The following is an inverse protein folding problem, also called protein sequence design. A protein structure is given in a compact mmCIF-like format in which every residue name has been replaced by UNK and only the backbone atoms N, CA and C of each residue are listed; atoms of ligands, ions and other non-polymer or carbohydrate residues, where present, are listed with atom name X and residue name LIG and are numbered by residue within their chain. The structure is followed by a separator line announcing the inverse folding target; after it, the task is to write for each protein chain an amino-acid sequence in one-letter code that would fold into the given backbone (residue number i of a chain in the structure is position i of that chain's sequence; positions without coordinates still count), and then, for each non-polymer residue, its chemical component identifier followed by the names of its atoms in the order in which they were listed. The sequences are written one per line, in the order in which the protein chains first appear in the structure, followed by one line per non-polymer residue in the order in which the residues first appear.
data_IF_216786761508
#
_entry.id   IF_216786761508
#
_cell.length_a   1.000
_cell.length_b   1.000
_cell.length_c   1.000
_cell.angle_alpha   90.00
_cell.angle_beta   90.00
_cell.angle_gamma   90.00
#
_symmetry.space_group_name_H-M   'P 1'
#
loop_
_entity.id
_entity.type
_entity.pdbx_description
1 polymer ?
#
# COMPACT_ATOMS: atom_id res chain seq x y z
N UNK A 1 19.18 14.51 -12.10
CA UNK A 1 19.44 12.36 -11.82
C UNK A 1 19.87 12.19 -12.69
N UNK A 2 20.99 11.45 -12.77
CA UNK A 2 21.44 10.94 -13.71
C UNK A 2 20.92 9.30 -14.45
N UNK A 3 20.44 9.24 -15.31
CA UNK A 3 19.50 7.61 -15.54
C UNK A 3 19.93 6.24 -14.85
N UNK A 4 21.55 6.43 -15.21
CA UNK A 4 22.30 5.41 -14.80
C UNK A 4 22.25 5.06 -12.95
N UNK A 5 21.63 6.46 -12.31
CA UNK A 5 21.61 6.39 -10.99
C UNK A 5 20.12 6.10 -10.22
N UNK A 6 18.93 6.29 -11.61
CA UNK A 6 17.73 5.60 -11.03
C UNK A 6 17.56 4.24 -11.51
N UNK A 7 18.41 3.97 -12.59
CA UNK A 7 18.22 2.48 -12.78
C UNK A 7 18.81 1.65 -11.43
N UNK A 8 20.10 1.82 -11.00
CA UNK A 8 20.82 1.13 -9.91
C UNK A 8 19.98 1.41 -8.59
N UNK A 9 19.41 2.26 -8.44
CA UNK A 9 18.30 2.48 -7.07
C UNK A 9 17.54 1.80 -7.14
N UNK A 10 17.03 1.74 -8.21
CA UNK A 10 16.04 0.90 -8.98
C UNK A 10 15.60 -0.53 -8.98
N UNK A 11 17.46 -1.40 -9.20
CA UNK A 11 17.59 -2.72 -9.06
C UNK A 11 18.04 -2.98 -7.71
N UNK A 12 18.59 -2.25 -6.70
CA UNK A 12 18.96 -2.25 -5.41
C UNK A 12 17.88 -2.50 -4.74
N UNK A 13 16.73 -1.97 -4.74
CA UNK A 13 15.17 -1.89 -4.34
C UNK A 13 14.36 -3.08 -4.41
N UNK A 14 14.61 -3.75 -6.40
CA UNK A 14 13.66 -4.61 -6.69
C UNK A 14 14.19 -6.03 -6.42
N UNK A 15 15.94 -6.00 -5.70
CA UNK A 15 16.48 -7.17 -4.91
C UNK A 15 15.87 -7.47 -3.78
N UNK A 16 15.58 -6.29 -3.44
CA UNK A 16 14.98 -6.09 -1.76
C UNK A 16 13.56 -6.88 -1.85
N UNK A 17 12.68 -6.42 -2.57
CA UNK A 17 11.52 -7.02 -2.80
C UNK A 17 11.32 -8.44 -3.63
N UNK A 18 12.05 -9.03 -4.40
CA UNK A 18 11.99 -9.96 -5.12
C UNK A 18 12.65 -10.97 -5.07
N UNK A 19 14.01 -11.24 -4.20
CA UNK A 19 14.41 -11.81 -3.63
C UNK A 19 15.72 -12.49 -4.36
N UNK A 20 15.92 -13.98 -4.34
CA UNK A 20 16.72 -14.15 -4.98
C UNK A 20 16.34 -14.16 -6.90
N UNK A 21 15.01 -14.20 -7.09
CA UNK A 21 14.80 -14.31 -8.90
C UNK A 21 13.67 -13.03 -8.51
N UNK A 22 14.38 -12.03 -8.02
CA UNK A 22 13.88 -10.31 -8.35
C UNK A 22 12.94 -10.01 -9.44
N UNK A 23 13.80 -10.34 -10.64
CA UNK A 23 13.63 -9.49 -11.70
C UNK A 23 12.96 -10.62 -12.89
N UNK A 24 12.26 -12.03 -12.26
CA UNK A 24 11.94 -12.40 -13.56
C UNK A 24 10.38 -12.44 -13.95
N UNK A 25 9.71 -11.66 -13.49
CA UNK A 25 8.82 -11.10 -14.26
C UNK A 25 9.33 -9.90 -14.74
N UNK A 26 9.73 -9.49 -14.80
CA UNK A 26 10.16 -8.40 -15.61
C UNK A 26 11.32 -8.85 -17.06
N UNK A 27 12.13 -9.73 -16.43
CA UNK A 27 12.98 -10.63 -18.15
C UNK A 27 11.90 -11.09 -18.75
N UNK A 28 11.07 -12.16 -18.25
CA UNK A 28 9.94 -12.48 -19.15
C UNK A 28 9.26 -11.37 -20.27
N UNK A 29 9.45 -10.13 -20.38
CA UNK A 29 9.11 -9.31 -21.03
C UNK A 29 10.11 -8.89 -21.75
N UNK A 30 11.21 -8.59 -21.95
CA UNK A 30 12.30 -7.91 -22.11
C UNK A 30 12.39 -8.37 -23.82
N UNK A 31 11.87 -9.47 -24.53
CA UNK A 31 11.73 -9.94 -25.65
C UNK A 31 10.64 -8.89 -26.35
N UNK A 32 9.52 -8.85 -25.89
CA UNK A 32 8.35 -8.09 -26.35
C UNK A 32 8.54 -6.67 -25.99
N UNK A 33 8.95 -5.94 -24.56
CA UNK A 33 8.70 -4.83 -24.18
C UNK A 33 9.87 -4.41 -23.56
N UNK A 34 11.28 -4.42 -23.74
CA UNK A 34 12.33 -3.62 -23.35
C UNK A 34 12.11 -2.58 -22.39
N UNK A 35 11.22 -1.80 -22.99
CA UNK A 35 11.46 -0.19 -22.48
C UNK A 35 10.69 -0.34 -21.48
N UNK A 36 9.42 -0.52 -21.57
CA UNK A 36 8.67 -1.06 -20.36
C UNK A 36 9.35 -2.07 -18.85
N UNK A 37 9.76 -2.81 -19.48
CA UNK A 37 11.12 -3.20 -18.09
C UNK A 37 12.04 -2.45 -17.63
N UNK A 38 12.95 -1.20 -18.64
CA UNK A 38 13.44 0.11 -18.14
C UNK A 38 12.55 0.77 -16.95
N UNK A 39 11.63 1.08 -17.75
CA UNK A 39 10.55 1.77 -16.69
C UNK A 39 10.15 1.18 -15.46
N UNK A 40 9.36 0.24 -15.36
CA UNK A 40 9.47 -0.54 -13.85
C UNK A 40 10.26 -0.12 -13.64
N UNK A 41 11.50 -0.61 -13.89
CA UNK A 41 12.96 -0.25 -12.50
C UNK A 41 13.70 0.99 -12.41
N UNK A 42 12.91 2.00 -13.70
CA UNK A 42 13.90 3.64 -13.15
C UNK A 42 12.78 4.16 -12.62
N UNK A 43 11.09 4.47 -12.96
CA UNK A 43 10.06 4.46 -12.51
C UNK A 43 9.63 4.06 -11.37
N UNK A 44 9.19 2.55 -11.68
CA UNK A 44 8.44 2.21 -10.53
C UNK A 44 9.42 1.89 -9.46
N UNK A 45 10.62 1.44 -9.50
CA UNK A 45 11.29 0.91 -8.18
C UNK A 45 12.18 2.04 -7.62
N UNK A 46 13.43 2.40 -8.89
CA UNK A 46 13.48 3.68 -8.93
C UNK A 46 13.46 5.10 -8.64
N UNK A 47 12.30 5.68 -8.61
CA UNK A 47 11.49 6.61 -8.12
C UNK A 47 10.14 6.94 -7.26
N UNK A 48 9.44 5.65 -7.52
CA UNK A 48 8.35 5.86 -6.53
C UNK A 48 8.75 4.86 -5.18
N UNK A 49 8.84 3.69 -5.51
CA UNK A 49 9.41 2.72 -4.59
C UNK A 49 10.20 2.75 -3.43
N UNK A 50 11.15 3.83 -4.09
CA UNK A 50 12.55 3.70 -3.39
C UNK A 50 12.05 5.60 -2.18
N UNK A 51 11.02 5.93 -2.36
CA UNK A 51 11.17 7.21 -1.63
C UNK A 51 11.14 7.21 -0.43
N UNK A 52 12.19 7.67 0.65
CA UNK A 52 12.45 7.25 1.96
C UNK A 52 10.88 7.52 3.45
N UNK A 53 9.71 8.74 2.49
CA UNK A 53 8.92 8.73 3.37
C UNK A 53 7.88 7.85 3.87
N UNK A 54 7.95 6.49 3.01
CA UNK A 54 6.86 5.55 3.52
C UNK A 54 8.15 4.26 3.32
N UNK A 55 7.98 3.61 4.87
CA UNK A 55 8.89 2.54 4.73
C UNK A 55 8.64 1.58 3.85
N UNK A 56 9.36 0.27 3.57
CA UNK A 56 9.06 -0.30 2.52
C UNK A 56 8.17 -1.42 2.64
N UNK A 57 8.25 -1.87 3.98
CA UNK A 57 7.16 -2.58 4.30
C UNK A 57 6.02 -2.27 4.17
N UNK A 58 5.43 -0.96 4.65
CA UNK A 58 3.92 -0.70 4.83
C UNK A 58 3.86 -0.36 3.12
N UNK A 59 5.31 0.16 2.04
CA UNK A 59 4.61 0.21 0.96
C UNK A 59 4.61 -1.34 0.06
N UNK A 60 4.66 -2.10 0.55
CA UNK A 60 4.47 -3.86 -0.21
C UNK A 60 3.24 -3.93 0.45
N UNK A 61 2.69 -3.95 2.05
CA UNK A 61 1.81 -4.41 2.26
C UNK A 61 0.32 -2.95 1.64
N UNK A 62 0.76 -2.08 1.03
CA UNK A 62 -0.57 -1.07 0.39
C UNK A 62 -0.63 -1.66 -1.03
N UNK A 63 0.51 -2.19 -1.80
CA UNK A 63 0.61 -2.71 -2.93
C UNK A 63 -0.59 -4.16 -3.30
N UNK A 64 0.00 -4.87 -1.84
CA UNK A 64 -0.99 -6.15 -2.13
C UNK A 64 -2.17 -5.32 -1.37
N UNK A 65 -2.65 -4.56 -0.55
CA UNK A 65 -4.29 -4.45 -1.03
C UNK A 65 -4.78 -3.50 -2.11
N UNK A 66 -4.15 -3.18 -2.09
CA UNK A 66 -4.13 -2.70 -4.19
C UNK A 66 -4.68 -3.82 -5.15
N UNK A 67 -3.62 -4.20 -5.22
CA UNK A 67 -4.07 -5.85 -5.90
C UNK A 67 -4.96 -6.50 -5.51
N UNK A 68 -4.51 -7.09 -4.57
CA UNK A 68 -6.41 -7.80 -4.05
C UNK A 68 -7.43 -6.95 -3.84
N UNK A 69 -7.71 -6.03 -3.79
CA UNK A 69 -8.87 -4.93 -3.80
C UNK A 69 -9.33 -5.27 -5.95
N UNK A 70 -8.04 -4.95 -6.53
CA UNK A 70 -8.39 -4.73 -7.71
C UNK A 70 -8.99 -6.07 -8.36
N UNK A 71 -8.03 -7.22 -7.89
CA UNK A 71 -8.66 -8.91 -8.54
C UNK A 71 -8.69 -9.19 -9.78
N UNK A 72 -7.51 -8.54 -10.00
CA UNK A 72 -7.18 -8.59 -12.01
C UNK A 72 -5.59 -8.55 -12.25
N UNK A 73 -4.67 -8.75 -11.58
CA UNK A 73 -3.32 -8.64 -11.19
C UNK A 73 -2.55 -9.91 -10.33
N UNK A 74 -3.29 -10.95 -10.62
CA UNK A 74 -2.58 -11.85 -10.03
C UNK A 74 -1.44 -12.60 -9.40
N UNK A 75 -0.74 -12.45 -11.05
CA UNK A 75 0.71 -12.76 -10.65
C UNK A 75 1.93 -11.38 -10.74
N UNK A 76 1.34 -10.30 -10.31
CA UNK A 76 1.61 -9.04 -9.56
C UNK A 76 1.38 -9.34 -8.19
N UNK A 77 0.43 -9.52 -7.77
CA UNK A 77 -0.09 -10.00 -6.25
C UNK A 77 0.72 -10.90 -5.39
N UNK A 78 0.79 -12.24 -6.40
CA UNK A 78 1.90 -12.49 -5.80
C UNK A 78 3.15 -12.59 -5.63
N UNK A 79 3.84 -11.82 -6.54
CA UNK A 79 5.37 -11.09 -6.17
C UNK A 79 5.17 -10.28 -4.96
N UNK A 80 4.61 -9.72 -5.05
CA UNK A 80 4.12 -8.60 -3.79
C UNK A 80 3.67 -8.99 -2.50
N UNK A 81 3.03 -10.41 -2.31
CA UNK A 81 3.04 -10.67 -1.11
C UNK A 81 4.01 -11.48 -0.73
N UNK A 82 5.07 -12.21 -2.08
CA UNK A 82 6.63 -12.59 -1.54
C UNK A 82 7.57 -11.50 -1.20
N UNK A 83 7.16 -10.39 -1.73
CA UNK A 83 8.02 -9.49 -1.82
C UNK A 83 7.93 -8.78 -0.32
N UNK A 84 6.38 -8.72 0.16
CA UNK A 84 5.94 -8.40 1.59
C UNK A 84 6.97 -9.15 2.29
N UNK A 85 6.63 -10.31 2.48
CA UNK A 85 7.43 -11.48 3.42
C UNK A 85 9.51 -11.18 3.22
N UNK A 86 9.97 -11.02 2.03
CA UNK A 86 11.38 -10.59 1.84
C UNK A 86 11.50 -9.14 2.74
N UNK A 87 10.81 -8.29 2.64
CA UNK A 87 11.05 -7.16 3.66
C UNK A 87 10.61 -7.43 4.99
N UNK A 88 10.39 -8.43 5.38
CA UNK A 88 10.28 -8.40 7.00
C UNK A 88 8.62 -8.38 7.68
N UNK A 89 7.19 -8.48 6.19
CA UNK A 89 6.23 -8.45 7.45
C UNK A 89 5.87 -10.02 7.62
N UNK A 90 5.06 -10.22 8.30
CA UNK A 90 4.56 -11.78 8.75
C UNK A 90 3.44 -11.77 8.11
N UNK A 91 3.06 -13.55 7.62
CA UNK A 91 1.78 -13.85 7.42
C UNK A 91 0.91 -13.04 7.81
N UNK A 92 0.34 -12.68 9.29
CA UNK A 92 -0.47 -12.23 9.50
C UNK A 92 -0.95 -10.90 8.92
N UNK A 93 0.10 -9.93 8.96
CA UNK A 93 -0.17 -8.71 8.22
C UNK A 93 -0.71 -8.51 6.74
N UNK A 94 -0.26 -9.82 6.30
CA UNK A 94 -0.21 -10.16 4.43
C UNK A 94 -1.93 -10.52 4.35
N UNK A 95 -2.40 -11.24 5.35
CA UNK A 95 -4.12 -11.94 5.55
C UNK A 95 -4.66 -10.39 5.99
N UNK A 96 -4.55 -10.04 6.88
CA UNK A 96 -4.97 -9.07 7.25
C UNK A 96 -5.50 -8.06 6.26
N UNK A 97 -4.20 -7.45 5.77
CA UNK A 97 -4.47 -6.81 4.22
C UNK A 97 -5.56 -7.23 3.42
N UNK A 98 -5.42 -7.94 3.19
CA UNK A 98 -5.85 -9.06 2.19
C UNK A 98 -7.56 -8.76 2.77
N UNK A 99 -7.64 -9.04 3.80
CA UNK A 99 -9.08 -9.09 4.61
C UNK A 99 -9.69 -7.78 4.46
N UNK A 100 -9.25 -6.75 4.50
CA UNK A 100 -9.33 -5.49 4.11
C UNK A 100 -10.32 -5.13 2.87
N UNK A 101 -9.96 -5.56 1.81
CA UNK A 101 -10.39 -5.82 0.52
C UNK A 101 -11.79 -6.44 0.41
N UNK A 102 -12.10 -7.52 1.47
CA UNK A 102 -13.31 -8.17 1.49
C UNK A 102 -14.43 -6.92 1.84
N UNK A 103 -14.20 -5.64 2.73
CA UNK A 103 -14.96 -4.91 3.41
C UNK A 103 -15.34 -3.83 1.92
N UNK A 104 -14.50 -3.70 1.11
CA UNK A 104 -14.32 -3.06 0.42
C UNK A 104 -14.48 -3.21 -1.31
N UNK A 105 -13.80 -4.59 -1.44
CA UNK A 105 -14.25 -4.75 -2.84
C UNK A 105 -15.28 -6.16 -3.34
N UNK A 106 -15.33 -6.59 -2.17
CA UNK A 106 -16.02 -8.07 -1.93
C UNK A 106 -15.65 -9.10 -1.22
N UNK A 107 -16.07 -10.18 -1.27
CA UNK A 107 -15.61 -11.69 -1.05
C UNK A 107 -14.96 -12.20 -1.99
N UNK A 108 -15.32 -11.81 -3.64
CA UNK A 108 -14.59 -12.67 -4.53
C UNK A 108 -13.33 -12.54 -4.33
N UNK A 109 -13.11 -10.97 -4.52
CA UNK A 109 -11.68 -10.60 -4.75
C UNK A 109 -11.00 -11.18 -3.75
N UNK A 110 -11.60 -11.28 -2.20
CA UNK A 110 -10.26 -11.23 -0.99
C UNK A 110 -10.44 -12.63 -1.40
N UNK A 111 -11.28 -14.01 -1.52
CA UNK A 111 -11.15 -15.34 -1.08
C UNK A 111 -10.15 -15.43 -2.65
N UNK A 112 -10.18 -14.74 -4.21
CA UNK A 112 -9.80 -15.16 -4.73
C UNK A 112 -7.77 -14.92 -4.37
N UNK A 113 -7.49 -13.38 -3.74
CA UNK A 113 -6.34 -13.38 -3.12
C UNK A 113 -6.04 -14.01 -1.85
N UNK A 114 -6.81 -14.26 -1.33
CA UNK A 114 -6.31 -15.28 0.39
C UNK A 114 -6.08 -16.76 -0.18
N UNK A 115 -6.36 -17.19 -1.30
CA UNK A 115 -5.68 -18.55 -2.02
C UNK A 115 -4.24 -17.85 -2.69
N UNK A 116 -4.03 -16.85 -3.51
CA UNK A 116 -2.63 -16.75 -3.89
C UNK A 116 -1.54 -16.47 -2.64
N UNK A 117 -2.35 -15.99 -1.47
CA UNK A 117 -1.15 -15.77 -0.37
C UNK A 117 -0.89 -17.45 0.70
N UNK A 118 -2.12 -18.00 0.15
CA UNK A 118 -1.90 -19.78 0.56
C UNK A 118 -0.97 -20.11 -0.01
N UNK A 119 -0.99 -20.01 -1.22
CA UNK A 119 0.17 -21.16 -2.01
C UNK A 119 1.77 -20.37 -1.97
N UNK A 120 1.90 -18.87 -1.91
CA UNK A 120 3.16 -18.23 -1.42
C UNK A 120 3.61 -18.95 -0.42
N UNK A 121 2.71 -18.72 1.05
CA UNK A 121 2.68 -19.29 2.09
C UNK A 121 3.15 -20.67 2.10
N UNK A 122 2.78 -21.93 1.42
CA UNK A 122 2.86 -22.74 1.32
C UNK A 122 4.54 -23.22 0.81
N UNK A 123 4.52 -22.51 -0.43
CA UNK A 123 5.54 -22.53 -1.09
C UNK A 123 7.32 -22.41 -0.16
N UNK A 124 6.46 -21.36 0.79
CA UNK A 124 7.61 -20.80 1.55
C UNK A 124 7.75 -21.84 3.11
N UNK A 125 6.91 -22.83 3.35
CA UNK A 125 7.03 -23.39 4.20
C UNK A 125 6.06 -23.03 5.65
N UNK A 126 5.59 -21.88 5.22
CA UNK A 126 4.95 -20.89 6.81
C UNK A 126 3.71 -21.48 6.64
N UNK A 127 3.08 -21.28 7.93
CA UNK A 127 1.99 -21.39 8.28
C UNK A 127 0.62 -20.37 7.78
N UNK A 128 -0.31 -20.99 7.76
CA UNK A 128 -1.55 -20.07 6.88
C UNK A 128 -2.13 -19.36 8.28
N UNK A 129 -1.83 -18.27 9.08
CA UNK A 129 -2.54 -17.28 10.12
C UNK A 129 -4.29 -17.52 10.14
N UNK A 130 -4.25 -18.57 11.24
CA UNK A 130 -5.75 -19.00 11.21
C UNK A 130 -7.14 -17.82 11.70
N UNK A 131 -6.29 -17.34 12.54
CA UNK A 131 -7.04 -16.45 13.28
C UNK A 131 -7.73 -15.28 12.55
N UNK A 132 -7.06 -14.68 11.18
CA UNK A 132 -7.49 -13.23 10.99
C UNK A 132 -8.73 -13.54 9.99
N UNK A 133 -9.06 -14.99 9.39
CA UNK A 133 -10.56 -15.20 9.02
C UNK A 133 -11.63 -15.54 10.10
N UNK A 134 -11.32 -15.65 11.38
CA UNK A 134 -12.05 -16.30 12.36
C UNK A 134 -13.41 -15.01 13.05
N UNK A 135 -12.87 -14.17 12.54
CA UNK A 135 -13.20 -13.00 13.49
C UNK A 135 -15.01 -12.20 12.72
N UNK A 136 -15.77 -13.06 12.32
CA UNK A 136 -17.22 -12.65 12.45
C UNK A 136 -17.81 -13.15 13.38
N UNK A 137 -17.56 -14.34 14.27
CA UNK A 137 -18.00 -14.38 15.70
C UNK A 137 -16.60 -14.77 16.19
N UNK A 138 -16.47 -13.91 17.14
CA UNK A 138 -15.73 -14.24 18.77
C UNK A 138 -15.55 -12.55 19.23
N UNK A 139 -15.90 -11.68 20.09
CA UNK A 139 -15.82 -11.02 21.12
C UNK A 139 -14.79 -12.13 21.65
N UNK A 140 -13.67 -11.69 22.91
CA UNK A 140 -12.96 -12.21 23.79
C UNK A 140 -11.67 -13.36 23.69
N UNK A 141 -10.64 -13.26 23.34
CA UNK A 141 -9.59 -13.24 23.31
C UNK A 141 -8.45 -11.79 23.18
N UNK A 142 -8.16 -11.12 24.26
CA UNK A 142 -7.21 -9.74 23.93
C UNK A 142 -5.71 -10.68 24.25
N UNK A 143 -5.54 -11.63 24.43
CA UNK A 143 -4.29 -12.13 24.93
C UNK A 143 -3.62 -13.36 24.08
N UNK A 144 -4.35 -13.50 22.79
CA UNK A 144 -3.71 -13.86 21.55
C UNK A 144 -3.17 -12.57 20.55
N UNK A 145 -1.89 -13.26 21.02
CA UNK A 145 -0.33 -12.57 20.00
C UNK A 145 -0.56 -12.96 18.43
N UNK A 146 -1.57 -13.00 17.83
CA UNK A 146 -1.26 -12.67 16.24
C UNK A 146 -0.88 -10.95 16.23
N UNK A 147 -0.36 -11.20 15.35
CA UNK A 147 0.76 -9.52 15.24
C UNK A 147 -0.45 -9.27 14.19
N UNK A 148 -1.36 -8.02 14.70
CA UNK A 148 -2.10 -7.05 13.87
C UNK A 148 -1.38 -6.43 13.25
N UNK A 149 -1.65 -5.97 12.57
CA UNK A 149 -1.54 -3.97 11.91
C UNK A 149 -1.82 -3.06 13.06
N UNK A 150 -0.36 -2.55 12.94
CA UNK A 150 -1.31 -1.14 14.12
C UNK A 150 -2.17 0.14 13.44
N UNK A 151 -2.56 0.53 14.32
CA UNK A 151 -3.87 1.25 13.76
C UNK A 151 -3.38 2.12 12.05
N UNK A 152 -2.29 2.93 11.87
CA UNK A 152 -1.49 3.09 10.99
C UNK A 152 -1.30 3.34 10.37
N UNK A 153 -0.73 1.71 10.28
CA UNK A 153 -0.27 1.09 9.19
C UNK A 153 -1.35 0.34 7.93
N UNK A 154 -2.67 -0.01 9.46
CA UNK A 154 -3.63 -0.05 8.83
C UNK A 154 -4.70 0.86 7.83
N UNK A 155 -4.69 1.90 8.15
CA UNK A 155 -4.93 2.91 7.96
C UNK A 155 -4.64 3.73 6.68
N UNK A 156 -3.04 3.89 6.85
CA UNK A 156 -2.41 3.68 4.91
C UNK A 156 -2.47 2.84 4.06
N UNK A 157 -2.51 1.72 4.69
CA UNK A 157 -2.99 0.52 3.89
C UNK A 157 -4.35 0.47 3.03
N UNK A 158 -5.31 0.94 4.12
CA UNK A 158 -6.61 1.20 3.30
C UNK A 158 -7.02 2.56 2.31
N UNK A 159 -5.65 3.38 2.76
CA UNK A 159 -6.23 4.41 1.78
C UNK A 159 -5.57 4.34 0.64
N UNK A 160 -4.09 3.32 0.21
CA UNK A 160 -3.87 2.56 -0.73
C UNK A 160 -5.12 1.79 -1.71
N UNK A 161 -5.92 1.17 -1.30
CA UNK A 161 -6.75 0.45 -1.46
C UNK A 161 -8.06 1.27 -1.91
N UNK A 162 -8.36 2.26 -1.53
CA UNK A 162 -9.61 2.82 -1.81
C UNK A 162 -9.12 4.01 -2.85
N UNK A 163 -7.97 4.06 -2.75
CA UNK A 163 -7.13 5.15 -3.82
C UNK A 163 -7.61 4.49 -5.68
N UNK A 164 -6.74 2.42 -5.07
CA UNK A 164 -6.87 1.85 -6.26
C UNK A 164 -8.11 1.53 -6.73
N UNK A 165 -8.85 0.99 -5.94
CA UNK A 165 -10.71 1.30 -6.17
C UNK A 165 -11.24 2.85 -7.12
N UNK A 166 -10.74 3.76 -6.41
CA UNK A 166 -11.60 5.02 -7.16
C UNK A 166 -12.34 5.51 -6.27
N UNK A 167 -12.66 5.15 -5.21
CA UNK A 167 -13.70 5.25 -4.17
C UNK A 167 -13.29 6.56 -3.51
N UNK A 168 -13.52 7.89 -3.96
CA UNK A 168 -13.08 8.75 -3.24
C UNK A 168 -13.96 9.92 -2.17
N UNK A 169 -15.13 9.20 -2.28
CA UNK A 169 -15.58 9.68 -1.03
C UNK A 169 -15.00 8.66 0.41
N UNK A 170 -15.41 7.70 0.69
CA UNK A 170 -14.53 6.53 1.55
C UNK A 170 -13.12 7.22 1.69
N UNK A 171 -12.29 7.23 0.78
CA UNK A 171 -10.79 8.06 0.90
C UNK A 171 -10.75 9.01 1.41
N UNK A 172 -11.67 10.24 1.48
CA UNK A 172 -11.76 11.42 2.07
C UNK A 172 -11.21 11.08 3.82
N UNK A 173 -12.35 9.93 4.54
CA UNK A 173 -12.89 9.49 5.56
C UNK A 173 -11.70 9.14 6.15
N UNK A 174 -11.07 8.06 5.46
CA UNK A 174 -10.12 7.39 5.94
C UNK A 174 -8.39 7.87 5.69
N UNK A 175 -8.25 9.15 5.01
CA UNK A 175 -7.19 9.58 4.95
C UNK A 175 -7.04 10.55 6.51
N UNK A 176 -8.62 10.83 6.43
CA UNK A 176 -8.80 11.77 7.91
C UNK A 176 -7.92 10.35 9.05
N UNK A 177 -8.39 9.33 9.10
CA UNK A 177 -8.63 7.85 10.01
C UNK A 177 -6.98 8.28 9.90
N UNK A 178 -5.91 8.12 8.85
CA UNK A 178 -5.07 7.88 8.73
C UNK A 178 -3.93 8.97 9.62
N UNK A 179 -4.40 10.27 9.23
CA UNK A 179 -3.58 11.52 10.23
C UNK A 179 -3.84 11.03 11.76
N UNK A 180 -5.09 10.82 12.00
CA UNK A 180 -5.86 10.60 13.68
C UNK A 180 -5.12 9.31 14.20
N UNK A 181 -4.77 8.32 13.53
CA UNK A 181 -3.92 7.34 13.70
C UNK A 181 -2.21 7.35 13.79
N UNK A 182 -2.11 9.29 13.19
CA UNK A 182 -0.66 9.18 13.52
C UNK A 182 0.01 8.98 12.24
N UNK A 183 -0.36 8.75 11.34
CA UNK A 183 0.30 8.39 10.18
C UNK A 183 0.85 10.11 9.36
N UNK A 184 1.86 10.39 8.98
CA UNK A 184 2.72 11.78 8.52
C UNK A 184 1.68 12.22 7.24
N UNK A 185 1.16 13.38 6.67
CA UNK A 185 1.06 13.78 5.24
C UNK A 185 1.88 13.18 4.45
N UNK A 186 2.92 12.98 4.75
CA UNK A 186 4.02 12.39 3.57
C UNK A 186 3.44 11.07 3.02
N UNK A 187 3.11 10.33 4.05
CA UNK A 187 3.11 8.67 4.04
C UNK A 187 1.88 8.08 3.52
N UNK A 188 0.58 9.70 3.94
CA UNK A 188 -0.61 9.18 3.06
C UNK A 188 -0.41 9.64 1.77
N UNK A 189 0.45 10.54 1.03
CA UNK A 189 0.74 11.17 0.06
C UNK A 189 1.19 10.06 -0.83
N UNK A 190 2.35 8.95 -0.31
CA UNK A 190 3.30 8.16 -0.85
C UNK A 190 1.95 7.39 -1.31
N UNK A 191 1.52 6.72 -0.24
CA UNK A 191 0.71 5.67 -0.43
C UNK A 191 -0.17 5.79 -1.86
N UNK A 192 -0.50 7.05 -1.62
CA UNK A 192 -1.60 7.06 -2.87
C UNK A 192 -0.99 7.28 -4.24
N UNK A 193 0.31 7.60 -4.14
CA UNK A 193 1.27 8.26 -5.14
C UNK A 193 1.41 6.91 -5.91
N UNK A 194 1.98 6.23 -5.11
CA UNK A 194 2.51 4.75 -5.65
C UNK A 194 1.07 3.92 -6.70
N UNK A 195 0.43 4.22 -6.45
CA UNK A 195 -0.42 3.70 -6.99
C UNK A 195 -1.09 4.02 -8.56
N UNK A 196 0.15 4.98 -8.40
CA UNK A 196 -0.23 5.54 -10.19
C UNK A 196 0.33 4.34 -11.19
N UNK A 197 1.45 3.03 -10.49
CA UNK A 197 1.84 2.06 -11.11
C UNK A 197 0.91 0.95 -11.05
N UNK A 198 0.12 0.88 -9.91
CA UNK A 198 -0.49 -0.51 -9.63
C UNK A 198 -1.92 -0.17 -10.02
N UNK A 199 -2.91 1.13 -10.23
CA UNK A 199 -3.99 1.26 -10.45
C UNK A 199 -3.66 2.18 -12.03
N UNK A 200 -2.97 3.04 -12.16
CA UNK A 200 -2.66 4.14 -13.61
C UNK A 200 -2.66 5.41 -12.72
N UNK A 201 -2.29 6.23 -13.12
CA UNK A 201 -2.33 7.43 -13.15
C UNK A 201 -3.46 8.33 -12.89
N UNK A 202 -4.75 8.45 -13.31
CA UNK A 202 -5.94 8.70 -12.93
C UNK A 202 -6.45 8.40 -11.73
N UNK A 203 -6.41 7.24 -11.26
CA UNK A 203 -6.25 6.58 -9.91
C UNK A 203 -5.66 7.30 -8.90
N UNK A 204 -4.16 8.01 -8.87
CA UNK A 204 -3.92 8.58 -8.08
C UNK A 204 -3.76 9.98 -8.27
N UNK A 205 -4.15 10.72 -9.43
CA UNK A 205 -4.41 12.13 -9.51
C UNK A 205 -5.76 12.30 -8.28
N UNK A 206 -6.62 11.19 -8.88
CA UNK A 206 -8.13 11.68 -8.06
C UNK A 206 -7.83 11.54 -6.59
N UNK A 207 -7.38 10.13 -6.31
CA UNK A 207 -6.30 9.99 -5.21
C UNK A 207 -6.21 11.31 -4.23
N UNK A 208 -4.75 11.82 -4.61
CA UNK A 208 -4.00 13.11 -3.93
C UNK A 208 -5.42 14.38 -4.42
N UNK A 209 -6.68 14.49 -5.09
CA UNK A 209 -7.45 15.86 -5.09
C UNK A 209 -8.05 15.14 -4.19
N UNK A 210 -8.42 13.89 -3.70
CA UNK A 210 -9.40 13.49 -2.79
C UNK A 210 -8.95 14.14 -1.44
N UNK A 211 -7.49 13.49 -0.85
CA UNK A 211 -6.52 13.45 -0.08
C UNK A 211 -6.23 15.19 0.27
N UNK A 212 -6.04 16.30 -1.00
CA UNK A 212 -5.82 17.09 -0.77
C UNK A 212 -7.08 18.06 0.00
N UNK A 213 -7.90 17.59 -0.14
CA UNK A 213 -9.18 18.69 0.38
C UNK A 213 -9.06 18.28 1.75
N UNK A 214 -9.29 17.19 2.77
CA UNK A 214 -8.51 16.88 4.05
C UNK A 214 -7.51 17.58 4.55
N UNK A 215 -6.62 17.61 3.78
CA UNK A 215 -5.40 17.87 4.33
C UNK A 215 -5.30 19.58 4.41
N UNK A 216 -6.07 20.01 3.14
CA UNK A 216 -5.79 21.67 3.34
C UNK A 216 -6.80 22.11 4.91
N UNK A 217 -7.85 21.50 4.69
CA UNK A 217 -8.89 21.88 5.70
C UNK A 217 -8.33 21.33 7.29
N UNK A 218 -7.37 20.27 7.56
CA UNK A 218 -6.56 20.06 8.58
C UNK A 218 -5.71 20.94 8.54
N UNK A 219 -4.94 21.83 7.97
CA UNK A 219 -3.76 22.66 8.34
C UNK A 219 -4.32 24.05 9.26
N UNK A 220 -3.69 24.48 10.30
CA UNK A 220 -4.50 25.22 11.03
C UNK A 220 -3.80 26.36 10.52
N UNK A 221 -5.19 27.62 10.67
CA UNK A 221 -5.20 28.63 10.28
C UNK A 221 -4.26 29.67 10.97
N UNK A 222 -3.51 30.44 9.87
CA UNK A 222 -2.44 31.11 10.15
C UNK A 222 -2.56 32.17 11.66
N UNK A 223 -1.86 32.31 12.55
CA UNK A 223 -2.34 33.19 14.00
C UNK A 223 -2.41 34.48 13.01
N UNK A 224 -2.28 35.12 11.81
CA UNK A 224 -2.19 36.33 11.33
C UNK A 224 -3.81 36.57 10.73
N UNK A 225 -4.46 35.22 10.46
CA UNK A 225 -5.84 35.28 10.18
C UNK A 225 -7.06 35.54 10.85
N UNK A 226 -6.66 35.73 12.08
CA UNK A 226 -7.63 36.08 13.24
C UNK A 226 -8.13 37.45 13.73
N UNK A 227 -9.24 37.77 13.18
CA UNK A 227 -9.47 39.45 13.32
C UNK A 227 -9.26 39.76 14.31
N UNK A 228 -8.61 40.90 14.72
CA UNK A 228 -7.55 41.34 15.64
C UNK A 228 -9.26 41.67 17.11
N UNK A 229 -8.19 41.30 17.75
CA UNK A 229 -9.62 41.73 19.35
C UNK A 229 -8.32 43.38 19.19
N UNK A 230 -10.07 43.97 18.99
CA UNK A 230 -9.95 45.35 19.54
C UNK A 230 -9.85 45.39 21.49
N UNK A 231 -8.55 45.60 20.96
CA UNK A 231 -8.36 46.45 23.09
C UNK A 231 -9.41 47.45 23.43
N UNK A 232 -10.30 47.09 23.62
CA UNK A 232 -11.09 47.98 24.56
C UNK A 232 -9.97 48.63 25.39
N UNK A 233 -9.92 50.26 25.41
CA UNK A 233 -9.47 50.83 26.12
C UNK A 233 -10.04 51.12 27.37
#
# INVERSE_FOLDING_TARGET
MNDGERYRRGVALLRRVGGPDFDAPLKALADVAPDLVRFAVEFGYGDIMSRPDLDLRTRQLATVAALAAMGNAEPQLRYHIDGALNVECVPAHVVETILLADRYAGSGAATSALRTAQEVFAQRGLKFPIDAGTALHHAADENALSPRLDPRTRAIVTVALLTALGRQADLRSHVGAALDAGAARAEVVEAIQQMALYAGFPAALNGIAAARAVLVARTPASIADRPGEQSTG
#
